data_IF_946474603950
#
_entry.id   IF_946474603950
#
_cell.length_a   1.000
_cell.length_b   1.000
_cell.length_c   1.000
_cell.angle_alpha   90.00
_cell.angle_beta   90.00
_cell.angle_gamma   90.00
#
_symmetry.space_group_name_H-M   'P 1'
#
loop_
_entity.id
_entity.type
_entity.pdbx_description
1 polymer ?
#
# COMPACT_ATOMS: atom_id res chain seq x y z
N UNK A 1 75.85 -65.61 34.56
CA UNK A 1 75.91 -64.36 33.52
C UNK A 1 74.62 -63.67 33.17
N UNK A 2 73.89 -62.35 34.13
CA UNK A 2 72.81 -61.86 34.05
C UNK A 2 73.12 -60.97 32.58
N UNK A 3 72.49 -60.75 31.95
CA UNK A 3 72.38 -59.90 30.50
C UNK A 3 71.39 -59.04 31.18
N UNK A 4 72.11 -57.59 31.78
CA UNK A 4 71.36 -56.35 32.24
C UNK A 4 70.37 -55.96 31.34
N UNK A 5 69.15 -56.65 31.34
CA UNK A 5 67.99 -55.95 30.40
C UNK A 5 68.10 -54.30 30.08
N UNK A 6 68.15 -53.78 29.12
CA UNK A 6 68.40 -52.21 29.05
C UNK A 6 67.13 -52.01 29.07
N UNK A 7 66.14 -51.52 30.32
CA UNK A 7 64.89 -50.87 30.37
C UNK A 7 64.92 -49.06 30.56
N UNK A 8 66.67 -48.46 29.74
CA UNK A 8 66.38 -46.92 30.21
C UNK A 8 66.43 -46.63 28.82
N UNK A 9 67.09 -47.59 27.75
CA UNK A 9 67.35 -47.24 26.46
C UNK A 9 66.50 -47.13 25.71
N UNK A 10 65.23 -47.99 25.76
CA UNK A 10 63.41 -47.66 25.27
C UNK A 10 62.84 -46.38 25.25
N UNK A 11 63.28 -46.18 26.85
CA UNK A 11 62.49 -44.63 27.25
C UNK A 11 63.31 -43.47 26.48
N UNK A 12 64.18 -43.69 26.38
CA UNK A 12 65.19 -42.49 25.41
C UNK A 12 64.83 -42.40 24.24
N UNK A 13 64.78 -44.09 23.57
CA UNK A 13 64.38 -43.82 22.14
C UNK A 13 63.22 -43.56 22.26
N UNK A 14 61.94 -43.93 23.09
CA UNK A 14 60.41 -43.05 22.38
C UNK A 14 60.50 -41.49 22.73
N UNK A 15 61.25 -41.10 23.86
CA UNK A 15 61.50 -39.78 23.93
C UNK A 15 61.54 -38.55 22.87
N UNK A 16 62.87 -40.04 22.04
CA UNK A 16 63.40 -38.74 20.70
C UNK A 16 62.54 -39.09 20.07
N UNK A 17 61.86 -40.25 19.41
CA UNK A 17 60.79 -40.22 18.73
C UNK A 17 59.37 -39.48 18.85
N UNK A 18 59.40 -39.26 20.00
CA UNK A 18 57.97 -38.50 20.19
C UNK A 18 58.17 -36.93 20.28
N UNK A 19 59.61 -36.59 20.23
CA UNK A 19 60.07 -35.30 20.00
C UNK A 19 59.64 -34.53 18.50
N UNK A 20 60.73 -35.87 17.75
CA UNK A 20 60.34 -35.60 16.17
C UNK A 20 59.26 -35.60 15.85
N UNK A 21 58.38 -36.60 16.28
CA UNK A 21 57.09 -36.28 15.80
C UNK A 21 56.23 -35.39 16.21
N UNK A 22 56.72 -34.43 17.33
CA UNK A 22 55.99 -33.52 17.83
C UNK A 22 56.54 -32.31 16.65
N UNK A 23 57.84 -32.05 16.34
CA UNK A 23 58.41 -31.16 15.36
C UNK A 23 57.66 -31.69 13.89
N UNK A 24 57.89 -32.80 13.71
CA UNK A 24 56.86 -33.05 12.29
C UNK A 24 55.30 -32.26 11.84
N UNK A 25 55.07 -32.92 13.64
CA UNK A 25 53.09 -32.17 13.32
C UNK A 25 53.14 -30.93 13.80
N UNK A 26 54.23 -30.16 13.94
CA UNK A 26 54.25 -28.78 13.76
C UNK A 26 54.63 -28.23 12.39
N UNK A 27 55.29 -28.59 11.63
CA UNK A 27 55.64 -28.23 10.54
C UNK A 27 54.08 -28.95 9.72
N UNK A 28 53.73 -30.14 9.60
CA UNK A 28 52.55 -30.16 8.86
C UNK A 28 51.53 -29.12 9.43
N UNK A 29 51.15 -29.04 10.63
CA UNK A 29 50.38 -27.94 11.20
C UNK A 29 50.65 -26.30 10.58
N UNK A 30 51.89 -25.82 10.36
CA UNK A 30 52.12 -24.78 9.63
C UNK A 30 51.55 -24.67 8.27
N UNK A 31 51.92 -25.90 7.72
CA UNK A 31 52.00 -25.79 6.02
C UNK A 31 50.25 -25.85 6.06
N UNK A 32 49.51 -26.57 6.86
CA UNK A 32 48.25 -26.49 7.08
C UNK A 32 47.68 -25.44 6.82
N UNK A 33 47.70 -24.32 7.63
CA UNK A 33 47.31 -22.88 8.39
C UNK A 33 47.79 -21.91 7.01
N UNK A 34 48.68 -22.25 6.37
CA UNK A 34 49.40 -21.59 4.92
C UNK A 34 48.96 -22.06 3.97
N UNK A 35 48.50 -22.99 3.51
CA UNK A 35 47.53 -23.43 2.62
C UNK A 35 45.91 -23.38 3.24
N UNK A 36 45.03 -23.12 4.43
CA UNK A 36 44.27 -22.56 4.62
C UNK A 36 43.86 -21.29 4.36
N UNK A 37 44.85 -20.36 4.40
CA UNK A 37 44.92 -18.90 4.12
C UNK A 37 45.06 -18.70 2.99
N UNK A 38 45.98 -19.16 2.37
CA UNK A 38 45.77 -19.38 0.82
C UNK A 38 44.74 -19.61 0.00
N UNK A 39 44.04 -20.62 0.84
CA UNK A 39 42.47 -21.08 0.20
C UNK A 39 41.10 -19.97 0.20
N UNK A 40 41.14 -19.10 1.84
CA UNK A 40 40.62 -17.96 1.96
C UNK A 40 40.99 -16.85 0.55
N UNK A 41 41.94 -16.69 1.17
CA UNK A 41 42.98 -15.52 -0.03
C UNK A 41 42.34 -15.64 -1.70
N UNK A 42 42.18 -16.97 -1.70
CA UNK A 42 41.64 -17.49 -3.63
C UNK A 42 39.94 -17.45 -3.49
N UNK A 43 39.01 -17.59 -2.89
CA UNK A 43 37.80 -17.24 -2.20
C UNK A 43 37.33 -16.14 -2.55
N UNK A 44 38.54 -15.36 -1.39
CA UNK A 44 37.92 -13.90 -1.30
C UNK A 44 38.32 -12.92 -2.86
N UNK A 45 39.12 -13.23 -3.25
CA UNK A 45 39.58 -12.65 -4.86
C UNK A 45 38.85 -13.01 -6.11
N UNK A 46 37.99 -14.24 -5.81
CA UNK A 46 36.90 -14.44 -6.97
C UNK A 46 35.71 -14.02 -6.55
N UNK A 47 35.42 -13.79 -5.39
CA UNK A 47 34.61 -13.22 -4.74
C UNK A 47 34.32 -11.77 -5.03
N UNK A 48 35.72 -10.96 -5.06
CA UNK A 48 35.75 -9.52 -5.30
C UNK A 48 35.55 -10.05 -6.84
N UNK A 49 36.48 -10.68 -7.47
CA UNK A 49 36.32 -10.31 -9.39
C UNK A 49 35.03 -10.59 -10.05
N UNK A 50 33.96 -11.21 -9.10
CA UNK A 50 32.37 -11.93 -9.53
C UNK A 50 31.60 -10.48 -9.39
N UNK A 51 31.49 -10.30 -8.32
CA UNK A 51 31.12 -8.80 -7.16
C UNK A 51 31.35 -7.35 -8.55
N UNK A 52 32.72 -7.38 -9.09
CA UNK A 52 32.79 -6.35 -9.94
C UNK A 52 32.36 -6.41 -11.10
N UNK A 53 32.42 -7.80 -11.72
CA UNK A 53 31.92 -8.63 -13.12
C UNK A 53 30.04 -7.90 -13.16
N UNK A 54 29.55 -8.71 -11.88
CA UNK A 54 28.15 -8.54 -11.93
C UNK A 54 27.99 -6.78 -11.76
N UNK A 55 28.10 -6.22 -11.01
CA UNK A 55 27.93 -4.85 -10.76
C UNK A 55 28.21 -4.01 -11.96
N UNK A 56 28.98 -4.38 -12.66
CA UNK A 56 29.85 -3.47 -13.83
C UNK A 56 28.57 -3.74 -14.78
N UNK A 57 28.02 -4.94 -15.12
CA UNK A 57 27.40 -5.21 -16.09
C UNK A 57 25.96 -5.26 -15.99
N UNK A 58 25.59 -4.82 -14.39
CA UNK A 58 24.40 -4.42 -14.27
C UNK A 58 23.94 -2.63 -14.65
N UNK A 59 25.08 -2.33 -14.68
CA UNK A 59 25.18 -0.78 -14.73
C UNK A 59 25.33 -0.43 -16.04
N UNK A 60 25.96 -1.18 -17.09
CA UNK A 60 25.79 -1.17 -18.39
C UNK A 60 24.27 -1.94 -18.80
N UNK A 61 24.18 -2.67 -17.72
CA UNK A 61 22.32 -3.18 -18.49
C UNK A 61 21.36 -1.98 -17.91
N UNK A 62 21.57 -1.88 -16.98
CA UNK A 62 20.23 0.15 -17.02
C UNK A 62 21.02 1.00 -17.75
N UNK A 63 22.13 1.13 -17.75
CA UNK A 63 22.96 2.41 -18.95
C UNK A 63 21.86 1.72 -20.64
N UNK A 64 21.98 0.56 -20.93
CA UNK A 64 21.63 0.55 -22.05
C UNK A 64 20.36 0.25 -22.15
N UNK A 65 19.00 0.42 -21.15
CA UNK A 65 18.13 0.50 -21.18
C UNK A 65 17.63 2.03 -21.10
N UNK A 66 18.02 2.41 -20.99
CA UNK A 66 18.22 3.91 -21.56
C UNK A 66 17.57 4.65 -19.54
N UNK A 67 17.15 6.27 -19.99
CA UNK A 67 16.79 7.11 -19.03
C UNK A 67 16.04 6.73 -18.28
N UNK A 68 15.76 6.53 -16.78
CA UNK A 68 14.49 6.04 -15.86
C UNK A 68 14.98 4.63 -15.29
N UNK A 69 15.75 3.88 -16.42
CA UNK A 69 15.78 2.72 -15.50
C UNK A 69 16.46 2.57 -14.52
N UNK A 70 15.91 1.24 -14.00
CA UNK A 70 16.29 0.58 -12.80
C UNK A 70 16.29 -0.44 -12.57
N UNK A 71 17.72 -1.14 -12.00
CA UNK A 71 17.61 -2.27 -11.77
C UNK A 71 18.08 -2.63 -10.12
N UNK A 72 17.71 -3.68 -9.62
CA UNK A 72 18.63 -4.48 -8.23
C UNK A 72 19.30 -5.47 -8.73
N UNK A 73 19.91 -5.49 -7.93
CA UNK A 73 21.45 -6.23 -8.00
C UNK A 73 21.95 -6.55 -6.47
N UNK A 74 22.04 -8.18 -6.60
CA UNK A 74 22.58 -8.81 -4.99
C UNK A 74 24.42 -9.23 -5.59
N UNK A 75 24.99 -8.35 -4.90
CA UNK A 75 26.52 -8.55 -5.28
C UNK A 75 26.97 -9.36 -3.31
N UNK A 76 28.38 -9.53 -3.58
CA UNK A 76 29.21 -10.04 -2.18
C UNK A 76 30.38 -9.65 -2.15
N UNK A 77 30.43 -8.73 -1.03
CA UNK A 77 31.96 -8.41 -0.61
C UNK A 77 32.45 -8.88 -0.14
N UNK A 78 33.64 -9.60 -0.57
CA UNK A 78 34.57 -10.19 0.75
C UNK A 78 34.83 -9.96 1.80
N UNK A 79 35.54 -10.74 2.69
CA UNK A 79 35.56 -10.16 4.75
C UNK A 79 36.66 -9.66 4.35
N UNK A 80 38.04 -9.32 3.48
CA UNK A 80 39.18 -8.58 3.73
C UNK A 80 38.95 -7.54 2.35
N UNK A 81 37.28 -6.99 1.93
CA UNK A 81 37.29 -5.81 1.56
C UNK A 81 37.86 -4.63 2.53
N UNK A 82 38.97 -4.24 1.60
CA UNK A 82 39.50 -2.33 2.19
C UNK A 82 38.14 -1.45 1.73
N UNK A 83 37.31 -1.16 2.32
CA UNK A 83 36.23 -0.27 1.73
C UNK A 83 36.63 1.01 1.94
N UNK A 84 38.17 1.61 2.26
CA UNK A 84 37.77 2.98 2.32
C UNK A 84 38.84 2.97 0.49
N UNK A 85 39.06 2.34 0.12
CA UNK A 85 40.00 2.20 -0.92
C UNK A 85 38.77 1.73 -2.20
N UNK A 86 37.73 0.70 -1.98
CA UNK A 86 36.60 0.50 -2.59
C UNK A 86 35.66 1.52 -3.16
N UNK A 87 35.78 2.13 -4.18
CA UNK A 87 35.32 3.03 -4.86
C UNK A 87 34.30 3.16 -6.42
N UNK A 88 33.84 3.85 -6.74
CA UNK A 88 33.60 3.94 -8.38
C UNK A 88 34.41 5.56 -8.55
N UNK A 89 35.65 5.25 -9.71
CA UNK A 89 36.09 6.62 -10.05
C UNK A 89 35.90 6.68 -11.38
N UNK A 90 34.78 7.64 -11.80
CA UNK A 90 34.05 7.48 -13.13
C UNK A 90 32.98 6.54 -13.79
N UNK A 91 33.81 5.79 -14.40
CA UNK A 91 33.29 4.67 -15.31
C UNK A 91 33.89 2.88 -14.28
N UNK A 92 34.73 3.32 -13.38
CA UNK A 92 35.68 2.44 -13.12
C UNK A 92 35.19 1.84 -11.68
N UNK A 93 35.02 0.95 -11.65
CA UNK A 93 34.56 0.21 -10.04
C UNK A 93 35.97 -0.40 -9.60
N UNK A 94 36.89 0.21 -8.79
CA UNK A 94 37.86 -0.24 -7.97
C UNK A 94 37.31 -0.91 -6.81
N UNK A 95 38.11 -1.98 -6.41
CA UNK A 95 38.30 -3.37 -5.45
C UNK A 95 39.02 -3.13 -4.90
N UNK A 96 39.87 -2.85 -3.84
CA UNK A 96 40.74 -3.16 -3.03
C UNK A 96 40.30 -4.35 -1.75
N UNK A 97 41.51 -5.32 -1.84
CA UNK A 97 41.50 -5.87 -0.46
C UNK A 97 42.50 -6.04 0.06
N UNK A 98 42.22 -6.24 1.51
CA UNK A 98 42.98 -5.46 2.62
C UNK A 98 44.61 -6.39 2.15
N UNK A 99 44.44 -7.38 2.18
CA UNK A 99 46.25 -8.05 1.17
C UNK A 99 46.70 -7.69 -0.23
N UNK A 100 46.29 -6.31 -0.87
CA UNK A 100 46.87 -5.60 -1.35
C UNK A 100 46.21 -5.45 -2.83
N UNK A 101 45.35 -6.74 -3.29
CA UNK A 101 45.14 -6.71 -4.32
C UNK A 101 43.58 -6.27 -4.67
N UNK A 102 44.02 -5.76 -6.13
CA UNK A 102 42.90 -4.47 -6.71
C UNK A 102 42.53 -4.91 -7.88
N UNK A 103 41.19 -4.94 -8.12
CA UNK A 103 40.61 -5.30 -8.61
C UNK A 103 39.89 -4.43 -9.44
N UNK A 104 39.93 -3.85 -11.24
CA UNK A 104 38.63 -2.82 -11.84
C UNK A 104 37.91 -3.50 -12.47
N UNK A 105 37.44 -3.03 -12.57
CA UNK A 105 35.91 -3.15 -13.91
C UNK A 105 35.33 -1.68 -14.51
N UNK A 106 35.69 -1.55 -16.01
CA UNK A 106 35.00 -0.25 -16.54
C UNK A 106 33.54 -0.78 -16.76
N UNK A 107 32.80 0.08 -16.41
CA UNK A 107 31.41 0.48 -17.05
C UNK A 107 31.37 1.43 -18.21
N UNK A 108 30.58 1.30 -18.96
CA UNK A 108 30.44 1.96 -20.12
C UNK A 108 29.75 3.11 -20.23
N UNK A 109 29.38 3.93 -18.95
CA UNK A 109 28.74 4.97 -17.93
C UNK A 109 29.30 5.69 -17.01
N UNK A 110 29.10 6.86 -16.36
CA UNK A 110 29.75 7.10 -15.04
C UNK A 110 28.57 6.57 -14.02
N UNK A 111 29.49 6.35 -12.66
CA UNK A 111 29.19 5.98 -11.90
C UNK A 111 28.89 6.78 -10.36
N UNK A 112 27.39 7.36 -10.11
CA UNK A 112 27.54 7.84 -8.37
C UNK A 112 27.08 7.51 -7.61
N UNK A 113 27.62 7.33 -6.48
CA UNK A 113 27.33 6.92 -5.13
C UNK A 113 28.69 6.03 -4.25
N UNK A 114 28.43 5.32 -3.15
CA UNK A 114 29.17 4.77 -2.76
C UNK A 114 28.85 3.31 -2.21
N UNK A 115 29.36 2.90 -1.71
CA UNK A 115 28.70 1.17 -1.32
C UNK A 115 28.89 1.58 0.16
N UNK A 116 28.23 0.99 0.75
CA UNK A 116 28.00 0.37 2.35
C UNK A 116 29.43 -0.30 3.05
N UNK A 117 30.04 0.10 3.90
CA UNK A 117 31.23 -0.48 4.57
C UNK A 117 31.34 -2.07 5.03
N UNK A 118 30.56 -2.40 4.26
CA UNK A 118 29.69 -3.92 4.72
C UNK A 118 30.36 -4.88 4.00
N UNK A 119 31.13 -6.07 4.72
CA UNK A 119 31.07 -6.81 3.85
C UNK A 119 30.40 -8.35 3.48
N UNK A 120 30.24 -9.13 2.87
CA UNK A 120 29.35 -9.95 2.38
C UNK A 120 28.06 -9.47 1.50
N UNK A 121 26.79 -10.95 1.88
CA UNK A 121 25.85 -9.94 0.19
C UNK A 121 25.46 -8.88 0.79
N UNK A 122 25.20 -8.01 -0.23
CA UNK A 122 25.11 -6.62 -0.36
C UNK A 122 23.53 -6.67 -1.32
N UNK A 123 22.66 -6.07 -1.17
CA UNK A 123 21.50 -5.32 -2.46
C UNK A 123 21.54 -3.62 -2.88
N UNK A 124 21.88 -3.75 -3.63
CA UNK A 124 22.39 -2.27 -3.98
C UNK A 124 21.17 -1.95 -5.78
N UNK A 125 20.85 -0.76 -5.88
CA UNK A 125 19.71 -0.56 -6.68
C UNK A 125 20.52 0.49 -7.30
N UNK A 126 20.50 -0.06 -9.34
CA UNK A 126 21.25 1.13 -9.57
C UNK A 126 19.97 1.78 -10.46
N UNK A 127 20.41 2.86 -10.66
CA UNK A 127 18.88 3.85 -11.37
C UNK A 127 19.54 5.30 -12.46
N UNK A 128 19.68 5.04 -13.71
CA UNK A 128 20.28 5.57 -14.58
C UNK A 128 19.27 7.01 -14.73
N UNK A 129 19.87 8.03 -14.64
CA UNK A 129 19.60 9.54 -14.79
C UNK A 129 19.20 10.01 -16.01
N UNK A 130 20.20 9.47 -17.06
CA UNK A 130 20.46 10.11 -17.72
C UNK A 130 21.68 10.87 -18.20
N UNK A 131 22.36 10.67 -17.59
CA UNK A 131 23.49 11.34 -17.30
C UNK A 131 24.57 10.22 -16.92
N UNK A 132 24.13 9.68 -15.78
CA UNK A 132 24.76 8.95 -14.82
C UNK A 132 24.28 7.68 -14.18
N UNK A 133 24.77 6.20 -14.02
CA UNK A 133 24.12 5.46 -12.88
C UNK A 133 24.34 5.85 -11.35
N UNK A 134 23.32 6.00 -10.59
CA UNK A 134 23.16 5.71 -9.37
C UNK A 134 23.14 5.01 -8.71
N UNK A 135 23.90 5.21 -7.78
CA UNK A 135 24.05 3.90 -6.75
C UNK A 135 23.03 4.03 -5.83
N UNK A 136 22.14 3.25 -5.29
CA UNK A 136 21.25 4.11 -3.87
C UNK A 136 20.63 2.52 -3.04
N UNK A 137 20.47 2.42 -2.37
CA UNK A 137 20.04 1.48 -1.11
C UNK A 137 18.73 1.47 -0.96
N UNK A 138 17.92 0.25 -0.46
CA UNK A 138 16.57 0.42 0.27
C UNK A 138 16.59 0.70 1.74
N UNK A 139 17.14 2.12 2.05
CA UNK A 139 17.41 2.60 3.82
C UNK A 139 16.55 2.64 3.87
N UNK A 140 15.15 2.37 4.20
CA UNK A 140 13.91 2.39 4.21
C UNK A 140 12.91 1.33 2.83
N UNK A 141 11.78 1.20 3.83
CA UNK A 141 11.23 0.44 3.55
C UNK A 141 9.42 1.06 3.61
N UNK A 142 8.85 1.13 2.62
CA UNK A 142 7.46 1.37 3.01
C UNK A 142 6.75 0.07 2.85
N UNK A 143 6.00 -0.48 3.62
CA UNK A 143 4.77 -1.73 3.48
C UNK A 143 4.10 -1.84 2.54
N UNK A 144 3.31 -0.55 2.00
CA UNK A 144 2.44 -0.15 1.09
C UNK A 144 2.72 0.64 0.00
N UNK A 145 2.65 0.47 -1.29
CA UNK A 145 2.95 1.34 -2.55
C UNK A 145 1.55 1.91 -3.07
N UNK A 146 0.66 0.99 -2.72
CA UNK A 146 -0.76 1.54 -3.82
C UNK A 146 -1.80 1.70 -1.71
N UNK A 147 -2.97 2.51 -1.60
CA UNK A 147 -3.51 3.01 -0.59
C UNK A 147 -4.77 2.96 -1.66
N UNK A 148 -5.83 1.69 -1.35
CA UNK A 148 -7.23 2.43 -2.04
C UNK A 148 -8.40 1.52 -0.98
N UNK A 149 -9.05 2.98 -1.43
CA UNK A 149 -9.95 3.20 0.31
C UNK A 149 -11.05 3.22 -0.51
N UNK A 150 -12.55 2.50 -0.53
CA UNK A 150 -13.74 3.25 -0.44
C UNK A 150 -14.32 3.62 0.79
N UNK A 151 -15.13 4.70 0.27
CA UNK A 151 -15.89 5.03 1.69
C UNK A 151 -17.90 5.72 0.99
N UNK A 152 -18.13 5.87 1.86
CA UNK A 152 -19.70 6.30 1.81
C UNK A 152 -19.60 7.86 1.72
N UNK A 153 -20.26 8.84 1.55
CA UNK A 153 -20.61 10.18 0.84
C UNK A 153 -20.81 10.71 2.28
N UNK A 154 -20.04 11.43 3.02
CA UNK A 154 -19.99 12.25 4.25
C UNK A 154 -19.44 12.01 5.19
N UNK A 155 -18.83 10.35 5.01
CA UNK A 155 -18.18 9.39 6.45
C UNK A 155 -16.89 9.83 6.26
N UNK A 156 -16.22 9.87 7.31
CA UNK A 156 -14.71 9.73 7.22
C UNK A 156 -14.23 7.86 7.51
N UNK A 157 -13.26 8.12 6.85
CA UNK A 157 -12.07 6.48 6.58
C UNK A 157 -10.97 6.72 6.73
N UNK A 158 -10.46 5.89 7.50
CA UNK A 158 -9.03 5.77 8.14
C UNK A 158 -8.19 4.40 7.49
N UNK A 159 -7.05 4.82 7.06
CA UNK A 159 -6.21 3.93 6.89
C UNK A 159 -4.88 3.75 7.37
N UNK A 160 -3.78 3.46 7.30
CA UNK A 160 -2.28 3.00 7.49
C UNK A 160 -1.72 2.26 6.88
N UNK A 161 -0.15 2.60 6.61
CA UNK A 161 1.23 2.04 6.36
C UNK A 161 2.11 2.19 7.33
N UNK A 162 3.30 1.22 7.12
CA UNK A 162 4.00 1.47 7.83
C UNK A 162 5.78 1.85 6.98
N UNK A 163 6.50 2.82 7.33
CA UNK A 163 8.35 3.35 7.56
C UNK A 163 8.90 2.05 8.32
N UNK A 164 9.95 1.60 7.55
CA UNK A 164 11.00 1.31 8.68
C UNK A 164 12.18 1.53 8.01
N UNK A 165 12.99 2.05 8.72
CA UNK A 165 14.39 2.14 8.48
C UNK A 165 15.54 0.93 8.68
N UNK A 166 15.80 0.47 7.48
CA UNK A 166 16.21 -0.63 7.08
C UNK A 166 18.20 -0.16 7.03
N UNK A 167 18.53 0.87 7.03
CA UNK A 167 19.68 1.98 7.66
C UNK A 167 20.22 1.19 8.55
N UNK A 168 21.68 1.42 8.72
CA UNK A 168 22.46 1.41 9.95
C UNK A 168 22.53 2.74 10.65
N UNK A 169 21.76 3.11 10.06
CA UNK A 169 21.82 5.04 10.98
C UNK A 169 20.87 5.68 11.24
N UNK A 170 20.08 6.56 11.87
CA UNK A 170 19.35 7.31 11.98
C UNK A 170 18.59 7.87 10.81
N UNK A 171 17.48 7.66 10.15
CA UNK A 171 16.69 8.30 9.08
C UNK A 171 16.20 9.22 9.60
N UNK A 172 16.29 10.66 9.01
CA UNK A 172 14.82 12.01 9.17
C UNK A 172 13.70 11.83 7.95
N UNK A 173 12.88 11.60 8.27
CA UNK A 173 11.85 11.08 7.53
C UNK A 173 10.48 12.80 7.16
N UNK A 174 10.13 13.00 5.99
CA UNK A 174 9.69 13.90 5.56
C UNK A 174 8.14 13.51 4.57
N UNK A 175 6.82 13.99 4.97
CA UNK A 175 6.12 13.44 4.44
C UNK A 175 5.14 14.46 3.45
N UNK A 176 5.43 14.35 2.35
CA UNK A 176 4.94 15.26 1.38
C UNK A 176 3.24 14.79 0.96
N UNK A 177 2.50 15.58 0.68
CA UNK A 177 0.92 14.97 0.11
C UNK A 177 0.78 15.82 -1.72
N UNK A 178 0.11 15.17 -2.44
CA UNK A 178 -0.28 15.65 -3.56
C UNK A 178 -1.62 14.81 -3.57
N UNK A 179 -2.43 15.38 -3.12
CA UNK A 179 -4.21 14.91 -3.08
C UNK A 179 -4.81 16.72 -2.48
N UNK A 180 -4.99 16.83 -3.99
CA UNK A 180 -5.81 18.50 -3.71
C UNK A 180 -7.10 18.57 -4.46
N UNK A 181 -8.14 17.84 -3.88
CA UNK A 181 -9.78 17.86 -4.09
C UNK A 181 -10.44 18.64 -3.09
N UNK A 182 -10.95 19.68 -3.81
CA UNK A 182 -12.52 20.45 -3.43
C UNK A 182 -13.09 19.91 -2.40
N UNK A 183 -13.74 18.47 -2.53
CA UNK A 183 -14.67 17.14 -1.73
C UNK A 183 -14.14 16.65 -0.52
N UNK A 184 -12.92 16.38 -0.88
CA UNK A 184 -12.19 15.61 -0.02
C UNK A 184 -10.94 16.00 0.45
N UNK A 185 -10.41 15.88 1.48
CA UNK A 185 -9.22 16.02 2.41
C UNK A 185 -8.37 15.15 2.99
N UNK A 186 -7.45 14.65 2.21
CA UNK A 186 -6.59 13.94 2.91
C UNK A 186 -5.85 14.67 4.11
N UNK A 187 -5.57 13.90 5.09
CA UNK A 187 -4.73 14.04 6.09
C UNK A 187 -4.02 12.95 6.11
N UNK A 188 -2.58 13.21 6.35
CA UNK A 188 -1.92 12.40 7.21
C UNK A 188 -1.15 12.40 8.54
N UNK A 189 -1.33 11.69 9.72
CA UNK A 189 -1.38 11.97 11.07
C UNK A 189 -0.56 11.45 11.53
N UNK A 190 0.67 12.12 10.91
CA UNK A 190 2.28 12.51 12.07
C UNK A 190 2.38 13.85 11.89
N UNK A 191 4.03 14.35 12.94
CA UNK A 191 4.24 15.01 12.44
C UNK A 191 5.00 15.08 11.12
N UNK A 192 5.01 16.45 10.30
CA UNK A 192 5.30 16.55 9.37
C UNK A 192 6.65 16.15 8.89
N UNK A 193 7.50 15.70 9.95
CA UNK A 193 8.98 15.23 9.97
C UNK A 193 9.10 14.73 11.39
N UNK A 194 9.78 13.66 11.57
CA UNK A 194 10.03 12.10 12.03
C UNK A 194 10.92 11.78 12.34
N UNK A 195 12.04 11.35 12.60
CA UNK A 195 13.36 10.35 13.05
C UNK A 195 12.91 8.86 13.29
N UNK A 196 13.58 7.87 12.49
CA UNK A 196 13.70 6.67 13.12
C UNK A 196 14.89 6.26 13.32
N UNK A 197 15.56 5.34 14.40
CA UNK A 197 16.98 4.72 14.21
C UNK A 197 16.71 3.66 13.59
N UNK A 198 18.06 3.15 13.79
CA UNK A 198 17.96 1.83 13.11
C UNK A 198 17.29 0.89 13.13
N UNK A 199 16.27 -0.48 12.59
CA UNK A 199 15.49 -1.10 12.43
C UNK A 199 14.42 -0.67 13.22
N UNK A 200 13.55 0.47 13.41
CA UNK A 200 12.65 0.69 13.54
C UNK A 200 11.45 0.65 12.76
N UNK A 201 10.41 0.60 13.19
CA UNK A 201 9.41 1.01 12.27
C UNK A 201 8.22 1.85 12.81
N UNK A 202 7.73 3.19 12.10
CA UNK A 202 6.55 3.90 12.63
C UNK A 202 5.31 3.24 11.74
N UNK A 203 4.17 3.41 12.26
CA UNK A 203 2.77 3.71 11.56
C UNK A 203 2.39 4.73 11.52
N UNK A 204 1.91 5.16 9.96
CA UNK A 204 1.61 6.23 9.73
C UNK A 204 -0.17 5.99 9.51
N UNK A 205 -0.82 6.82 10.11
CA UNK A 205 -2.32 6.44 9.48
C UNK A 205 -2.45 7.93 8.36
N UNK A 206 -3.60 7.58 8.00
CA UNK A 206 -3.89 8.28 6.74
C UNK A 206 -5.62 8.28 7.10
N UNK A 207 -6.20 9.86 6.94
CA UNK A 207 -7.77 9.84 7.28
C UNK A 207 -7.72 10.52 6.37
N UNK A 208 -9.54 10.54 6.06
CA UNK A 208 -10.09 11.08 4.29
C UNK A 208 -11.54 11.41 5.29
N UNK A 209 -11.08 13.01 4.98
CA UNK A 209 -12.69 13.34 5.19
C UNK A 209 -13.13 13.99 4.37
N UNK A 210 -14.48 13.83 3.96
CA UNK A 210 -15.16 14.12 3.14
C UNK A 210 -16.25 14.91 3.42
N UNK A 211 -16.89 15.72 1.95
CA UNK A 211 -18.00 16.79 2.20
C UNK A 211 -19.07 16.18 1.97
N UNK A 212 -20.46 16.57 2.34
CA UNK A 212 -21.64 15.50 2.14
C UNK A 212 -22.07 15.96 0.35
N UNK A 213 -21.08 16.48 -0.47
CA UNK A 213 -21.28 16.26 -1.66
C UNK A 213 -20.00 15.21 -2.59
N UNK A 214 -19.05 14.91 -1.97
CA UNK A 214 -18.31 13.81 -2.58
C UNK A 214 -18.88 12.65 -3.59
N UNK A 215 -18.55 12.89 -4.32
CA UNK A 215 -18.70 11.60 -5.17
C UNK A 215 -17.89 10.85 -5.98
N UNK A 216 -17.56 9.69 -6.99
CA UNK A 216 -16.54 9.61 -7.63
C UNK A 216 -15.73 9.12 -7.63
N UNK A 217 -14.49 9.09 -8.17
CA UNK A 217 -13.01 8.80 -7.94
C UNK A 217 -11.86 9.72 -7.52
N UNK A 218 -11.51 10.09 -6.49
CA UNK A 218 -10.53 10.65 -6.28
C UNK A 218 -8.95 9.86 -6.46
N UNK A 219 -7.88 10.13 -6.37
CA UNK A 219 -6.63 10.09 -6.75
C UNK A 219 -5.69 11.35 -6.46
N UNK A 220 -4.08 10.59 -5.85
CA UNK A 220 -3.46 11.63 -5.69
C UNK A 220 -2.12 10.58 -5.36
N UNK A 221 -1.25 11.35 -4.22
CA UNK A 221 -0.08 10.24 -4.21
C UNK A 221 0.34 11.19 -2.55
N UNK A 222 1.14 10.27 -1.70
CA UNK A 222 1.90 10.36 -0.41
C UNK A 222 3.32 10.54 -1.12
N UNK A 223 4.42 11.06 -0.85
CA UNK A 223 5.93 10.79 -0.92
C UNK A 223 6.51 11.34 0.21
N UNK A 224 7.07 10.00 0.29
CA UNK A 224 7.97 9.41 1.99
C UNK A 224 9.25 9.70 1.86
N UNK A 225 10.22 10.96 1.77
CA UNK A 225 11.29 11.49 1.51
C UNK A 225 12.24 10.85 2.99
N UNK A 226 13.02 10.07 2.99
CA UNK A 226 14.19 10.10 3.79
C UNK A 226 15.07 10.71 3.72
N UNK A 227 16.29 11.01 4.97
CA UNK A 227 17.09 12.00 4.67
C UNK A 227 18.19 11.55 5.09
N UNK A 228 19.43 10.67 4.84
CA UNK A 228 20.64 10.70 5.49
C UNK A 228 22.27 11.41 5.31
N UNK A 229 22.57 12.01 6.24
CA UNK A 229 23.63 12.80 5.79
C UNK A 229 23.51 13.49 4.28
N UNK A 230 22.61 14.37 4.70
CA UNK A 230 21.46 15.60 3.47
C UNK A 230 21.23 14.80 2.31
N UNK A 231 21.47 13.19 1.92
CA UNK A 231 21.36 12.97 1.41
C UNK A 231 19.41 12.41 1.06
N UNK A 232 18.80 12.53 0.13
CA UNK A 232 17.30 12.61 -0.04
C UNK A 232 16.94 11.15 -1.04
N UNK A 233 15.98 10.28 -0.31
CA UNK A 233 15.56 9.09 -0.98
C UNK A 233 13.82 9.41 -0.79
N UNK A 234 13.33 9.09 -2.22
CA UNK A 234 12.12 9.18 -2.32
C UNK A 234 11.27 7.97 -2.78
N UNK A 235 10.08 7.76 -1.67
CA UNK A 235 9.14 6.60 -1.69
C UNK A 235 7.98 7.06 -2.36
N UNK A 236 7.55 7.02 -3.67
CA UNK A 236 5.58 7.49 -3.80
C UNK A 236 4.70 6.32 -3.61
N UNK A 237 3.75 6.59 -2.53
CA UNK A 237 2.48 6.04 -2.37
C UNK A 237 1.30 6.26 -3.10
N UNK A 238 1.30 5.51 -4.08
CA UNK A 238 -0.52 6.19 -5.01
C UNK A 238 -1.55 5.96 -3.95
N UNK A 239 -2.26 7.38 -3.82
CA UNK A 239 -3.79 7.03 -3.38
C UNK A 239 -4.81 7.38 -3.75
N UNK A 240 -6.17 5.85 -3.65
CA UNK A 240 -6.90 6.47 -4.30
C UNK A 240 -8.31 6.09 -3.48
N UNK A 241 -9.03 7.20 -3.82
CA UNK A 241 -10.58 7.26 -2.70
C UNK A 241 -11.66 6.56 -3.83
N UNK A 242 -12.55 5.69 -3.28
CA UNK A 242 -13.46 5.82 -4.03
C UNK A 242 -14.66 6.56 -3.46
N UNK A 243 -15.31 7.26 -3.56
CA UNK A 243 -17.13 7.96 -2.86
C UNK A 243 -17.87 7.60 -3.48
N UNK A 244 -18.63 6.19 -2.68
CA UNK A 244 -19.86 6.16 -2.99
C UNK A 244 -21.09 7.19 -2.92
N UNK A 245 -21.67 7.06 -3.39
CA UNK A 245 -23.21 7.07 -3.11
C UNK A 245 -24.01 6.64 -2.04
N UNK A 246 -24.07 7.44 -0.73
CA UNK A 246 -24.71 6.48 -0.10
C UNK A 246 -26.41 6.05 -0.77
N UNK A 247 -26.37 4.92 -1.18
CA UNK A 247 -27.11 4.03 -1.45
C UNK A 247 -28.48 5.12 -0.30
N UNK A 248 -29.75 5.66 -0.75
CA UNK A 248 -30.77 6.15 -0.59
C UNK A 248 -31.34 4.83 0.27
N UNK A 249 -31.08 4.91 1.34
CA UNK A 249 -31.52 3.21 1.71
C UNK A 249 -32.91 2.84 1.57
N UNK A 250 -33.72 3.35 1.46
CA UNK A 250 -35.05 3.36 1.67
C UNK A 250 -35.58 3.54 0.37
N UNK A 251 -36.26 2.69 -0.38
CA UNK A 251 -37.35 3.03 -1.58
C UNK A 251 -38.45 2.78 -1.83
N UNK A 252 -39.43 3.52 -1.93
CA UNK A 252 -41.34 2.82 -2.27
C UNK A 252 -40.81 2.17 -3.83
N UNK A 253 -41.57 1.15 -3.84
CA UNK A 253 -41.78 0.45 -4.74
C UNK A 253 -43.74 0.74 -5.22
N UNK A 254 -44.34 0.67 -6.37
CA UNK A 254 -43.66 1.18 -7.62
C UNK A 254 -43.21 2.82 -7.74
N UNK A 255 -42.03 3.56 -7.89
CA UNK A 255 -41.80 4.86 -8.17
C UNK A 255 -42.11 5.25 -8.85
N UNK A 256 -43.04 5.05 -10.02
CA UNK A 256 -44.17 5.79 -10.72
C UNK A 256 -45.04 4.64 -11.16
N UNK A 257 -46.33 5.14 -10.82
CA UNK A 257 -47.67 4.27 -10.71
C UNK A 257 -48.62 5.36 -11.83
N UNK A 258 -49.05 4.52 -12.59
CA UNK A 258 -50.38 4.93 -13.46
C UNK A 258 -51.08 4.59 -13.52
N UNK A 259 -52.41 5.07 -13.11
CA UNK A 259 -54.02 4.33 -13.44
C UNK A 259 -55.14 5.37 -13.85
N UNK A 260 -56.18 4.32 -14.24
CA UNK A 260 -57.32 5.21 -14.41
C UNK A 260 -58.20 4.70 -13.56
N UNK A 261 -59.47 5.84 -13.23
CA UNK A 261 -60.72 5.60 -12.27
C UNK A 261 -61.48 6.52 -12.86
N UNK A 262 -62.89 6.01 -12.75
CA UNK A 262 -63.91 6.98 -13.14
C UNK A 262 -64.54 8.14 -11.13
N UNK A 263 -65.14 9.13 -11.85
CA UNK A 263 -65.26 9.79 -10.69
C UNK A 263 -66.74 9.08 -9.09
N UNK A 264 -66.41 9.12 -8.01
CA UNK A 264 -66.79 8.80 -6.89
C UNK A 264 -66.45 7.34 -7.16
N UNK A 265 -65.55 6.18 -7.59
CA UNK A 265 -64.96 4.86 -7.69
C UNK A 265 -63.92 5.48 -6.28
N UNK A 266 -63.52 3.58 -5.82
CA UNK A 266 -62.70 3.83 -5.30
C UNK A 266 -61.41 2.96 -5.71
N UNK A 267 -60.31 2.64 -5.79
CA UNK A 267 -59.13 2.29 -6.08
C UNK A 267 -58.41 1.81 -5.35
N UNK A 268 -57.85 0.28 -5.10
CA UNK A 268 -56.44 -0.01 -4.15
C UNK A 268 -55.25 -0.13 -4.70
N UNK A 269 -54.39 0.09 -5.04
CA UNK A 269 -52.79 -0.09 -5.48
C UNK A 269 -51.73 -0.38 -4.37
N UNK A 270 -51.18 -2.02 -4.72
CA UNK A 270 -50.25 -2.15 -3.69
C UNK A 270 -49.06 -1.52 -4.08
N UNK A 271 -48.29 -1.09 -2.94
CA UNK A 271 -46.83 -0.54 -2.62
C UNK A 271 -46.18 -1.27 -1.87
N UNK A 272 -44.26 -1.30 -2.04
CA UNK A 272 -43.67 -1.51 -0.96
C UNK A 272 -42.75 -0.41 -0.56
N UNK A 273 -42.23 -0.50 0.68
CA UNK A 273 -41.31 0.44 0.79
C UNK A 273 -40.10 -1.09 1.62
N UNK A 274 -38.84 -0.92 0.84
CA UNK A 274 -37.84 -1.27 0.99
C UNK A 274 -36.63 -0.50 1.28
N UNK A 275 -35.83 -1.74 2.16
CA UNK A 275 -34.58 -0.85 2.51
C UNK A 275 -33.49 -1.63 1.97
N UNK A 276 -32.47 -1.65 1.11
CA UNK A 276 -31.49 -2.11 1.07
C UNK A 276 -30.16 -2.27 1.99
N UNK A 277 -30.66 -1.24 2.80
CA UNK A 277 -29.12 -1.28 4.06
C UNK A 277 -28.88 -2.56 4.51
N UNK A 278 -27.72 -2.17 5.25
CA UNK A 278 -27.24 -3.69 6.40
C UNK A 278 -27.96 -2.74 7.55
N UNK A 279 -28.94 -1.73 7.68
CA UNK A 279 -29.02 -1.17 9.14
C UNK A 279 -30.55 -0.66 8.96
N UNK A 280 -31.30 -1.53 10.12
CA UNK A 280 -32.70 -0.73 10.52
C UNK A 280 -33.04 1.13 10.30
N UNK A 281 -34.23 1.16 9.20
CA UNK A 281 -34.43 2.46 8.63
C UNK A 281 -35.35 3.10 9.81
N UNK A 282 -35.45 4.05 10.61
CA UNK A 282 -36.77 4.45 11.34
C UNK A 282 -37.28 5.34 9.95
N UNK A 283 -38.45 5.63 9.92
CA UNK A 283 -39.53 6.49 9.35
C UNK A 283 -40.54 7.08 10.58
N UNK A 284 -40.24 8.54 10.17
CA UNK A 284 -40.56 9.44 11.53
C UNK A 284 -42.18 10.08 11.08
N UNK A 285 -42.09 10.11 9.68
CA UNK A 285 -43.87 10.42 9.34
C UNK A 285 -43.87 10.23 7.51
N UNK A 286 -45.14 9.57 7.19
CA UNK A 286 -45.93 9.60 6.15
C UNK A 286 -46.42 11.09 5.65
N UNK A 287 -46.06 11.00 4.08
CA UNK A 287 -46.87 12.32 3.61
C UNK A 287 -47.44 11.97 2.23
N UNK A 288 -48.49 13.04 2.07
CA UNK A 288 -48.65 12.99 0.33
C UNK A 288 -49.03 14.29 0.31
N UNK A 289 -48.45 14.57 -1.64
CA UNK A 289 -48.23 16.09 -1.60
C UNK A 289 -48.55 16.17 -3.06
N UNK A 290 -49.06 17.11 -3.50
CA UNK A 290 -49.61 17.43 -5.04
C UNK A 290 -49.53 18.61 -5.54
N UNK A 291 -49.43 18.90 -6.80
CA UNK A 291 -49.94 20.48 -7.67
C UNK A 291 -50.86 21.07 -7.28
N UNK A 292 -50.86 22.16 -7.02
CA UNK A 292 -51.78 23.13 -6.37
C UNK A 292 -53.74 22.89 -7.21
N UNK A 293 -53.66 23.00 -8.88
CA UNK A 293 -54.83 22.41 -9.46
C UNK A 293 -54.95 21.11 -9.63
N UNK A 294 -54.52 20.02 -9.51
CA UNK A 294 -55.04 18.98 -9.79
C UNK A 294 -54.47 18.24 -8.72
N UNK A 295 -54.04 18.27 -7.57
CA UNK A 295 -53.92 17.51 -6.36
C UNK A 295 -54.58 16.26 -6.19
N UNK A 296 -53.83 14.97 -6.48
CA UNK A 296 -54.42 13.79 -5.85
C UNK A 296 -54.16 13.23 -4.45
N UNK A 297 -53.46 13.73 -4.17
CA UNK A 297 -52.78 13.49 -2.49
C UNK A 297 -54.21 13.63 -1.50
N UNK A 298 -54.97 14.61 -1.76
CA UNK A 298 -56.27 14.27 -0.67
C UNK A 298 -57.08 13.14 -1.31
N UNK A 299 -57.20 12.32 -2.11
CA UNK A 299 -57.82 11.44 -2.53
C UNK A 299 -57.57 9.92 -2.09
N UNK A 300 -56.13 9.71 -0.94
CA UNK A 300 -55.54 8.69 -0.43
C UNK A 300 -56.10 8.74 0.66
N UNK A 301 -56.99 7.60 1.34
CA UNK A 301 -57.82 7.69 2.81
C UNK A 301 -57.02 7.52 3.56
N UNK A 302 -55.84 7.02 3.60
CA UNK A 302 -55.00 6.49 4.92
C UNK A 302 -53.48 6.32 4.25
N UNK A 303 -52.92 7.00 5.05
CA UNK A 303 -50.92 6.57 4.82
C UNK A 303 -50.75 5.11 5.65
N UNK A 304 -49.95 5.28 4.97
CA UNK A 304 -48.64 3.57 5.75
C UNK A 304 -48.52 3.84 7.33
N UNK A 305 -49.17 2.95 8.08
CA UNK A 305 -48.44 3.09 9.79
C UNK A 305 -46.75 2.44 9.86
N UNK A 306 -45.78 2.36 8.78
CA UNK A 306 -44.69 1.67 8.60
C UNK A 306 -43.82 2.74 9.42
N UNK A 307 -43.74 2.28 10.67
CA UNK A 307 -42.28 3.25 11.51
C UNK A 307 -40.83 3.16 11.05
N UNK A 308 -40.74 2.08 10.60
CA UNK A 308 -39.56 1.46 10.27
C UNK A 308 -39.37 0.31 9.82
N UNK A 309 -37.96 -0.08 8.36
CA UNK A 309 -38.25 -1.23 7.47
C UNK A 309 -36.59 -1.96 7.84
N UNK A 310 -36.65 -3.60 8.44
CA UNK A 310 -35.56 -4.05 8.42
C UNK A 310 -34.71 -4.39 7.93
N UNK A 311 -33.25 -4.39 7.96
CA UNK A 311 -31.87 -4.68 7.20
C UNK A 311 -32.81 -5.43 6.33
N UNK A 312 -32.39 -4.82 5.10
CA UNK A 312 -32.68 -6.28 3.54
C UNK A 312 -34.04 -6.62 3.24
N UNK A 313 -34.52 -5.83 3.62
CA UNK A 313 -36.22 -6.12 3.98
C UNK A 313 -37.25 -5.16 3.38
N UNK A 314 -38.69 -5.65 2.85
CA UNK A 314 -39.46 -5.41 2.26
C UNK A 314 -40.98 -5.18 2.79
N UNK A 315 -41.52 -3.83 3.27
CA UNK A 315 -42.62 -4.25 3.74
C UNK A 315 -43.69 -4.00 2.43
N UNK A 316 -44.80 -4.59 2.24
CA UNK A 316 -46.22 -4.48 1.26
C UNK A 316 -46.84 -3.42 2.11
N UNK A 317 -47.57 -2.62 1.18
CA UNK A 317 -49.06 -1.98 2.04
C UNK A 317 -49.72 -1.57 1.10
N UNK A 318 -51.08 -1.29 1.15
CA UNK A 318 -51.94 -0.62 0.17
C UNK A 318 -52.22 0.17 0.21
N UNK A 319 -52.69 1.45 -0.94
CA UNK A 319 -53.44 3.06 -0.51
C UNK A 319 -54.53 2.51 -1.19
N UNK A 320 -55.80 3.02 -0.61
CA UNK A 320 -56.61 3.68 -1.45
C UNK A 320 -57.45 4.19 -1.65
N UNK A 321 -57.50 5.42 -3.20
CA UNK A 321 -57.91 6.09 -4.06
C UNK A 321 -59.14 6.42 -3.49
N UNK A 322 -60.12 7.65 -3.00
CA UNK A 322 -61.41 7.78 -2.93
C UNK A 322 -61.53 9.11 -4.21
N UNK A 323 -62.04 8.03 -5.13
CA UNK A 323 -62.30 10.13 -6.27
C UNK A 323 -63.40 10.45 -6.49
N UNK A 324 -63.23 11.86 -5.94
CA UNK A 324 -64.56 12.49 -5.66
C UNK A 324 -65.50 12.28 -6.90
N UNK A 325 -66.40 12.12 -6.60
CA UNK A 325 -67.60 12.09 -7.53
C UNK A 325 -67.84 13.41 -8.68
N UNK A 326 -66.89 14.42 -8.10
CA UNK A 326 -67.67 15.98 -9.10
C UNK A 326 -65.97 15.81 -9.81
N UNK A 327 -64.97 14.90 -9.42
CA UNK A 327 -63.53 15.18 -10.45
C UNK A 327 -63.64 15.10 -11.67
N UNK A 328 -63.66 16.40 -12.26
CA UNK A 328 -63.84 16.26 -13.79
C UNK A 328 -62.65 15.00 -14.82
N UNK A 329 -62.83 15.52 -15.98
CA UNK A 329 -62.04 14.58 -16.61
C UNK A 329 -60.52 15.19 -16.71
N UNK A 330 -59.07 14.53 -16.63
CA UNK A 330 -57.67 14.79 -16.88
C UNK A 330 -57.39 13.92 -16.39
N UNK A 331 -55.80 14.51 -15.88
CA UNK A 331 -54.91 13.87 -15.33
C UNK A 331 -55.01 14.77 -13.62
N UNK A 332 -54.35 14.09 -12.49
CA UNK A 332 -54.51 14.80 -11.41
C UNK A 332 -53.13 13.84 -10.59
N UNK A 333 -52.08 14.45 -10.38
CA UNK A 333 -51.15 13.92 -9.44
C UNK A 333 -50.80 14.30 -7.95
N UNK A 334 -50.47 13.03 -7.39
CA UNK A 334 -50.11 13.01 -6.13
C UNK A 334 -48.91 13.01 -6.09
N UNK A 335 -47.78 12.64 -5.16
CA UNK A 335 -46.60 12.10 -4.69
C UNK A 335 -46.55 11.47 -3.14
N UNK A 336 -46.56 10.55 -2.83
CA UNK A 336 -46.47 9.83 -1.65
C UNK A 336 -44.84 9.59 -1.07
N UNK A 337 -44.54 10.16 0.43
CA UNK A 337 -43.48 10.14 0.78
C UNK A 337 -43.76 9.35 1.96
N UNK A 338 -41.99 9.06 2.33
CA UNK A 338 -41.69 8.49 3.98
C UNK A 338 -40.15 9.14 4.56
N UNK A 339 -41.01 10.37 5.39
CA UNK A 339 -39.99 11.37 5.77
C UNK A 339 -38.78 10.24 6.90
N UNK A 340 -37.22 11.04 6.71
CA UNK A 340 -36.32 10.14 7.47
C UNK A 340 -36.02 11.34 8.19
N UNK A 341 -34.88 11.01 9.30
CA UNK A 341 -34.13 11.94 9.58
C UNK A 341 -33.04 13.05 8.66
N UNK A 342 -32.87 12.72 7.71
CA UNK A 342 -32.34 13.89 6.83
C UNK A 342 -32.58 13.60 5.29
N UNK A 343 -33.68 13.14 4.95
CA UNK A 343 -34.32 12.89 3.14
C UNK A 343 -35.42 12.54 3.57
N UNK A 344 -36.53 12.77 2.33
CA UNK A 344 -37.36 12.32 2.14
C UNK A 344 -37.22 10.50 0.86
N UNK A 345 -37.91 9.86 1.09
CA UNK A 345 -38.26 8.86 -0.19
C UNK A 345 -39.86 8.75 -0.60
N UNK A 346 -39.50 8.95 -2.11
CA UNK A 346 -41.12 9.09 -2.54
C UNK A 346 -41.39 7.93 -3.46
N UNK A 347 -42.50 8.10 -3.75
CA UNK A 347 -43.03 7.52 -4.84
C UNK A 347 -44.08 8.27 -5.69
N UNK A 348 -44.23 8.60 -7.41
CA UNK A 348 -45.37 9.47 -7.95
C UNK A 348 -46.11 8.86 -8.68
N UNK A 349 -47.97 9.58 -8.17
CA UNK A 349 -48.59 8.77 -8.84
C UNK A 349 -49.46 9.78 -9.43
N UNK A 350 -50.05 9.05 -10.75
CA UNK A 350 -50.96 9.83 -11.93
C UNK A 350 -51.96 8.86 -12.20
N UNK A 351 -53.21 9.70 -11.48
CA UNK A 351 -54.40 9.22 -12.02
C UNK A 351 -55.14 9.93 -13.03
N UNK A 352 -55.82 9.57 -14.36
CA UNK A 352 -56.09 10.02 -15.09
C UNK A 352 -57.82 9.33 -15.23
N UNK A 353 -59.03 10.77 -15.32
CA UNK A 353 -59.90 10.26 -14.87
C UNK A 353 -60.69 10.44 -16.82
N UNK A 354 -60.91 9.66 -17.23
CA UNK A 354 -61.76 9.44 -18.56
C UNK A 354 -62.75 10.52 -18.84
N UNK A 355 -62.78 10.90 -20.50
CA UNK A 355 -64.01 11.83 -20.95
C UNK A 355 -64.72 10.85 -20.48
N UNK A 356 -65.94 10.98 -20.30
CA UNK A 356 -67.22 10.64 -20.61
C UNK A 356 -67.80 10.25 -21.89
#
# INVERSE_FOLDING_TARGET
>A
MFKKKLRGQTTIELLVLLSISMVALTIIFAIYIDQVNSSYDNQDFFLAKSSVQKIVSAVNTVYYAGPGSEIKVEFEFPRDTNFSATRFIGSDLIVQLKNGHTYIGGADVNVVGNFKPISGKNMIYLFYDGNSVKIHYNDFEVNKQNISVSAIKGDSVSTNFTIRNNSSGKIKFYLDKNFSHNSVELNVNSANDFNLPPGEVKKITVDFNQLLFAQGNYSGYILVIGEINDINFSRKINVSLEVLTKSDGLVIYPKDLSFESNPGQSSTKSFSICNSTQEKISINSWGADGPEDRNAAGWISALPNIVSVSPRDCNSFDLTFNIPSEAVSGKYDANIFAALNDSNVSSNISITIPNE
#
